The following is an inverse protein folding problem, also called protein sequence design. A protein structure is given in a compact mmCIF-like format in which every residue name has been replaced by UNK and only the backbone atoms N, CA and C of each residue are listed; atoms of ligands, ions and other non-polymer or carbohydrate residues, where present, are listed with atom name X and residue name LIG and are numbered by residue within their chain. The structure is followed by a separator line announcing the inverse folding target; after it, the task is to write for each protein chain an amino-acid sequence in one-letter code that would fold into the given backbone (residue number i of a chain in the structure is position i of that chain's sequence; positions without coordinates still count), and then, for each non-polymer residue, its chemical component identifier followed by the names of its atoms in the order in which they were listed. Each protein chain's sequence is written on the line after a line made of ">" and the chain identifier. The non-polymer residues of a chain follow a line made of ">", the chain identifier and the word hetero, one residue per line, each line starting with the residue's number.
data_IF_704290080371
#
_entry.id   IF_704290080371
#
_cell.length_a   1.000
_cell.length_b   1.000
_cell.length_c   1.000
_cell.angle_alpha   90.00
_cell.angle_beta   90.00
_cell.angle_gamma   90.00
#
_symmetry.space_group_name_H-M   'P 1'
#
loop_
_entity.id
_entity.type
_entity.pdbx_description
1 polymer ?
#
# COMPACT_ATOMS: atom_id res chain seq x y z
N UNK A 1 24.08 3.67 -3.41
CA UNK A 1 24.03 2.46 -4.20
C UNK A 1 22.90 2.61 -4.78
N UNK A 2 22.94 3.15 -6.20
CA UNK A 2 22.00 4.02 -7.40
C UNK A 2 20.96 2.44 -7.93
N UNK A 3 19.68 2.30 -7.51
CA UNK A 3 19.36 0.91 -8.05
C UNK A 3 18.78 1.03 -9.39
N UNK A 4 19.12 0.59 -10.23
CA UNK A 4 18.79 1.24 -11.98
C UNK A 4 17.19 0.87 -11.93
N UNK A 5 16.62 2.17 -12.15
CA UNK A 5 15.21 2.39 -12.40
C UNK A 5 14.72 1.55 -13.42
N UNK A 6 15.15 0.70 -14.31
CA UNK A 6 14.72 0.09 -15.08
C UNK A 6 14.26 -1.91 -14.78
N UNK A 7 15.14 -2.36 -13.90
CA UNK A 7 14.77 -3.35 -13.43
C UNK A 7 13.53 -3.44 -12.44
N UNK A 8 12.96 -2.47 -12.55
CA UNK A 8 11.71 -2.72 -11.56
C UNK A 8 10.16 -2.32 -12.29
N UNK A 9 10.68 -1.88 -13.65
CA UNK A 9 9.54 -1.64 -14.57
C UNK A 9 9.29 -3.63 -15.44
N UNK A 10 10.42 -4.20 -15.60
CA UNK A 10 10.82 -5.42 -16.22
C UNK A 10 9.69 -6.35 -15.64
N UNK A 11 9.64 -6.35 -14.04
CA UNK A 11 9.25 -7.42 -13.46
C UNK A 11 7.46 -7.67 -13.36
N UNK A 12 7.14 -6.57 -13.38
CA UNK A 12 5.33 -6.57 -13.50
C UNK A 12 4.38 -6.56 -14.88
N UNK A 13 5.43 -7.03 -16.17
CA UNK A 13 4.88 -7.08 -17.45
C UNK A 13 5.05 -8.72 -17.57
N UNK A 14 4.07 -9.32 -17.33
CA UNK A 14 4.09 -11.11 -18.03
C UNK A 14 2.64 -10.94 -18.47
N UNK A 15 2.46 -10.04 -19.08
CA UNK A 15 1.40 -9.84 -20.41
C UNK A 15 1.83 -9.37 -21.56
N UNK A 16 2.32 -10.62 -22.63
CA UNK A 16 2.26 -9.88 -23.63
C UNK A 16 1.15 -9.37 -24.48
N UNK A 17 2.05 -8.08 -25.75
CA UNK A 17 0.96 -7.80 -26.27
C UNK A 17 0.63 -8.48 -27.44
N UNK A 18 -0.83 -9.15 -27.09
CA UNK A 18 -0.89 -9.03 -28.79
C UNK A 18 -1.28 -7.86 -29.78
N UNK A 19 -0.57 -8.16 -30.45
CA UNK A 19 -0.78 -7.02 -31.81
C UNK A 19 -1.83 -7.13 -32.65
N UNK A 20 -2.61 -6.40 -32.54
CA UNK A 20 -3.54 -6.10 -33.28
C UNK A 20 -3.27 -5.33 -34.82
N UNK A 21 -3.31 -5.80 -35.58
CA UNK A 21 -2.91 -5.39 -37.16
C UNK A 21 -3.45 -3.39 -37.77
N UNK A 22 -2.77 -2.59 -37.28
CA UNK A 22 -3.50 -1.15 -37.43
C UNK A 22 -3.91 -1.61 -39.40
N UNK A 23 -4.67 -1.53 -39.91
CA UNK A 23 -5.10 -1.26 -41.33
C UNK A 23 -5.00 -0.04 -41.47
N UNK A 24 -4.18 0.06 -42.83
CA UNK A 24 -4.09 1.51 -43.05
C UNK A 24 -5.74 1.92 -44.01
N UNK A 25 -6.06 3.06 -43.13
CA UNK A 25 -7.20 4.08 -44.02
C UNK A 25 -6.74 4.41 -45.57
N UNK A 26 -7.24 3.50 -46.38
CA UNK A 26 -7.19 3.63 -47.72
C UNK A 26 -8.36 5.00 -48.12
N UNK A 27 -7.98 6.46 -48.34
CA UNK A 27 -9.10 6.83 -49.01
C UNK A 27 -9.34 6.91 -50.19
N UNK A 28 -10.39 6.50 -50.14
CA UNK A 28 -11.25 6.91 -51.22
C UNK A 28 -12.20 7.72 -51.59
N UNK A 29 -12.57 8.13 -52.01
CA UNK A 29 -13.54 9.72 -52.39
C UNK A 29 -15.05 8.90 -52.33
N UNK A 30 -16.00 10.22 -51.54
CA UNK A 30 -16.84 9.60 -50.96
C UNK A 30 -17.94 10.54 -52.36
N UNK A 31 -18.50 9.31 -53.08
CA UNK A 31 -19.76 9.92 -53.64
C UNK A 31 -21.15 10.41 -52.79
N UNK A 32 -21.37 11.40 -53.19
CA UNK A 32 -22.90 12.44 -52.98
C UNK A 32 -23.65 11.54 -53.59
N UNK A 33 -24.49 10.10 -53.88
CA UNK A 33 -26.07 10.57 -53.62
C UNK A 33 -26.38 9.03 -52.71
N UNK A 34 -27.42 8.92 -51.67
CA UNK A 34 -28.09 7.67 -51.14
C UNK A 34 -28.68 8.77 -50.34
N UNK A 35 -29.72 8.88 -50.79
CA UNK A 35 -31.10 9.41 -49.61
C UNK A 35 -31.19 7.88 -48.76
N UNK A 36 -31.00 7.81 -47.36
CA UNK A 36 -31.29 6.82 -46.55
C UNK A 36 -33.02 6.49 -46.50
N UNK A 37 -33.73 5.68 -46.39
CA UNK A 37 -34.89 5.04 -46.06
C UNK A 37 -34.88 5.33 -44.45
N UNK A 38 -35.90 6.30 -43.99
CA UNK A 38 -36.46 6.31 -42.79
C UNK A 38 -37.25 5.30 -42.43
N UNK A 39 -36.46 4.33 -41.96
CA UNK A 39 -37.22 3.28 -41.47
C UNK A 39 -37.73 3.79 -39.92
N UNK A 40 -39.12 3.83 -39.67
CA UNK A 40 -39.38 3.98 -38.19
C UNK A 40 -39.22 2.25 -37.77
N UNK A 41 -38.64 1.83 -37.15
CA UNK A 41 -38.67 0.82 -36.16
C UNK A 41 -39.02 1.18 -35.37
N UNK A 42 -40.14 1.19 -34.53
CA UNK A 42 -41.29 0.68 -33.06
C UNK A 42 -40.24 -0.86 -32.90
N UNK A 43 -38.98 -0.59 -32.40
CA UNK A 43 -38.74 -2.37 -31.84
C UNK A 43 -38.96 -2.40 -30.34
N UNK A 44 -39.73 -3.09 -29.86
CA UNK A 44 -39.78 -3.02 -28.55
C UNK A 44 -39.02 -3.76 -27.04
N UNK A 45 -37.98 -3.66 -28.21
CA UNK A 45 -36.79 -4.43 -27.44
C UNK A 45 -35.52 -3.60 -26.45
N UNK A 46 -35.41 -2.39 -27.33
CA UNK A 46 -34.47 -1.12 -26.79
C UNK A 46 -34.49 -0.71 -25.95
N UNK A 47 -35.71 -0.56 -25.38
CA UNK A 47 -36.17 0.21 -24.11
C UNK A 47 -36.30 -0.59 -23.22
N UNK A 48 -36.19 -2.30 -23.29
CA UNK A 48 -36.29 -3.20 -22.14
C UNK A 48 -34.41 -3.12 -22.10
N UNK A 49 -33.81 -2.78 -22.73
CA UNK A 49 -32.12 -3.20 -22.88
C UNK A 49 -31.40 -1.87 -21.63
N UNK A 50 -32.42 -0.50 -22.11
CA UNK A 50 -31.74 0.56 -21.74
C UNK A 50 -32.29 0.42 -19.99
N UNK A 51 -33.53 -0.05 -19.65
CA UNK A 51 -33.59 -0.49 -18.24
C UNK A 51 -33.22 -1.18 -17.38
N UNK A 52 -32.31 -2.07 -18.04
CA UNK A 52 -31.19 -3.17 -17.54
C UNK A 52 -29.87 -2.38 -17.12
N UNK A 53 -29.65 -1.19 -17.74
CA UNK A 53 -28.18 -0.40 -17.29
C UNK A 53 -28.27 0.92 -16.69
N UNK A 54 -29.63 1.05 -16.23
CA UNK A 54 -29.51 1.94 -15.06
C UNK A 54 -29.59 1.66 -13.62
N UNK A 55 -28.97 1.97 -13.07
CA UNK A 55 -28.50 1.45 -11.42
C UNK A 55 -29.40 1.39 -10.75
N UNK A 56 -29.83 0.44 -9.98
CA UNK A 56 -30.98 0.51 -9.31
C UNK A 56 -30.88 0.89 -7.78
N UNK A 57 -29.47 1.55 -7.00
CA UNK A 57 -29.55 2.67 -6.53
C UNK A 57 -28.10 3.50 -6.17
N UNK A 58 -28.23 4.35 -5.75
CA UNK A 58 -27.48 6.01 -5.17
C UNK A 58 -25.81 4.99 -5.23
N UNK A 59 -25.64 3.91 -4.18
CA UNK A 59 -24.38 3.51 -4.39
C UNK A 59 -23.82 2.74 -5.82
N UNK A 60 -24.60 1.93 -6.81
CA UNK A 60 -24.35 1.60 -7.59
C UNK A 60 -23.74 2.89 -8.73
N UNK A 61 -24.54 3.97 -8.60
CA UNK A 61 -23.91 4.92 -9.13
C UNK A 61 -22.64 5.54 -9.14
N UNK A 62 -22.36 5.31 -8.07
CA UNK A 62 -21.03 5.77 -7.08
C UNK A 62 -19.92 4.57 -7.32
N UNK A 63 -20.48 3.50 -7.60
CA UNK A 63 -19.34 2.42 -7.88
C UNK A 63 -19.29 2.54 -9.64
N UNK A 64 -20.31 2.55 -10.52
CA UNK A 64 -19.71 3.13 -11.99
C UNK A 64 -19.14 4.27 -12.72
N UNK A 65 -19.21 5.16 -11.73
CA UNK A 65 -18.35 6.45 -11.37
C UNK A 65 -17.24 5.83 -11.17
N UNK A 66 -16.91 5.49 -10.14
CA UNK A 66 -15.62 5.10 -9.39
C UNK A 66 -14.58 4.12 -10.88
N UNK A 67 -15.30 2.91 -11.15
CA UNK A 67 -15.11 1.88 -12.08
C UNK A 67 -14.85 2.66 -13.59
N UNK A 68 -15.59 3.70 -13.84
CA UNK A 68 -15.10 4.36 -15.01
C UNK A 68 -13.64 5.49 -15.06
N UNK A 69 -13.86 5.87 -13.94
CA UNK A 69 -12.50 6.41 -13.20
C UNK A 69 -10.99 6.38 -13.52
N UNK A 70 -11.66 4.97 -12.74
CA UNK A 70 -10.27 4.12 -12.81
C UNK A 70 -10.14 3.37 -13.84
N UNK A 71 -10.29 2.86 -14.28
CA UNK A 71 -10.55 2.54 -16.00
C UNK A 71 -9.77 3.69 -16.62
N UNK A 72 -9.91 4.98 -16.73
CA UNK A 72 -9.39 6.29 -17.22
C UNK A 72 -8.01 6.04 -16.81
N UNK A 73 -7.57 5.88 -15.95
CA UNK A 73 -6.14 6.05 -15.14
C UNK A 73 -6.21 6.75 -13.98
N UNK A 74 -7.30 7.35 -13.18
CA UNK A 74 -7.41 7.95 -11.83
C UNK A 74 -6.55 7.02 -11.13
N UNK A 75 -5.45 7.73 -10.54
CA UNK A 75 -4.65 6.83 -9.02
C UNK A 75 -5.41 6.85 -7.73
N UNK A 76 -6.21 7.65 -7.73
CA UNK A 76 -6.91 7.85 -6.67
C UNK A 76 -8.40 6.73 -6.66
N UNK A 77 -8.84 6.62 -7.85
CA UNK A 77 -10.33 5.94 -8.11
C UNK A 77 -9.36 4.40 -8.58
N UNK A 78 -8.69 4.08 -8.99
CA UNK A 78 -7.98 2.96 -8.96
C UNK A 78 -7.34 2.41 -6.97
N UNK A 79 -7.12 2.90 -6.73
CA UNK A 79 -6.94 3.03 -5.19
C UNK A 79 -8.16 2.42 -4.28
N UNK A 80 -8.68 3.46 -3.97
CA UNK A 80 -10.14 3.20 -3.71
C UNK A 80 -10.88 2.13 -3.73
N UNK A 81 -10.60 1.53 -5.62
CA UNK A 81 -11.57 0.22 -5.98
C UNK A 81 -10.82 -1.08 -5.70
N UNK A 82 -9.08 -1.00 -5.62
CA UNK A 82 -8.51 -1.91 -5.09
C UNK A 82 -8.61 -2.35 -3.36
N UNK A 83 -8.62 -0.82 -2.51
CA UNK A 83 -9.35 -1.47 -1.31
C UNK A 83 -10.32 -1.82 -1.25
N UNK A 84 -11.69 -1.37 -1.97
CA UNK A 84 -12.73 -2.03 -1.50
C UNK A 84 -12.54 -3.84 -2.07
N UNK A 85 -12.19 -4.17 -2.83
CA UNK A 85 -11.65 -5.49 -3.43
C UNK A 85 -10.75 -6.12 -2.33
N UNK A 86 -9.97 -5.57 -1.98
CA UNK A 86 -9.58 -6.25 -0.78
C UNK A 86 -10.00 -6.08 0.63
N UNK A 87 -10.61 -5.54 1.00
CA UNK A 87 -11.83 -5.23 2.13
C UNK A 87 -12.93 -5.95 2.24
N UNK A 88 -13.81 -6.26 0.97
CA UNK A 88 -15.03 -6.60 0.54
C UNK A 88 -16.18 -5.19 1.18
N UNK A 89 -15.75 -4.31 0.72
CA UNK A 89 -16.33 -3.12 1.07
C UNK A 89 -17.14 -2.53 -0.64
N UNK A 90 -18.45 -3.10 0.14
CA UNK A 90 -19.22 -2.57 -1.14
C UNK A 90 -19.39 -3.33 -2.43
N UNK A 91 -18.21 -4.10 -2.30
CA UNK A 91 -17.91 -5.20 -3.18
C UNK A 91 -18.05 -6.57 -2.81
N UNK A 92 -18.06 -7.77 -3.85
CA UNK A 92 -17.42 -8.95 -3.43
C UNK A 92 -15.81 -9.25 -3.35
N UNK A 93 -15.38 -9.35 -2.06
CA UNK A 93 -13.83 -9.46 -1.55
C UNK A 93 -12.90 -10.10 -3.03
N UNK A 94 -12.14 -9.62 -3.40
CA UNK A 94 -11.22 -10.04 -4.45
C UNK A 94 -9.64 -9.47 -4.36
N UNK A 95 -8.80 -10.51 -3.93
CA UNK A 95 -7.79 -10.53 -3.72
C UNK A 95 -6.95 -9.98 -5.42
N UNK A 96 -7.26 -11.13 -6.06
CA UNK A 96 -6.23 -10.59 -7.32
C UNK A 96 -6.87 -9.51 -8.50
N UNK A 97 -8.20 -8.99 -7.86
CA UNK A 97 -8.31 -7.64 -8.40
C UNK A 97 -7.54 -6.35 -7.71
N UNK A 98 -7.81 -6.57 -6.65
CA UNK A 98 -7.36 -5.64 -5.49
C UNK A 98 -5.61 -5.49 -6.16
N UNK A 99 -5.04 -6.68 -6.23
CA UNK A 99 -3.75 -6.87 -6.75
C UNK A 99 -3.38 -5.98 -8.30
N UNK A 100 -4.74 -6.02 -9.10
CA UNK A 100 -4.53 -5.79 -10.46
C UNK A 100 -4.36 -4.14 -10.63
N UNK A 101 -5.17 -3.36 -9.64
CA UNK A 101 -5.47 -1.92 -9.51
C UNK A 101 -4.23 -1.40 -8.89
N UNK A 102 -4.02 -2.42 -7.77
CA UNK A 102 -2.37 -1.68 -7.10
C UNK A 102 -1.42 -1.81 -8.48
N UNK A 103 -1.38 -2.60 -8.89
CA UNK A 103 -0.34 -2.69 -9.99
C UNK A 103 -0.68 -1.77 -11.21
N UNK A 104 -1.53 -1.41 -11.51
CA UNK A 104 -1.61 -0.44 -12.53
C UNK A 104 -1.27 0.88 -11.74
N UNK A 105 -1.42 1.27 -10.62
CA UNK A 105 -1.04 2.53 -10.05
C UNK A 105 0.57 2.43 -9.84
N UNK A 106 1.36 1.39 -9.39
CA UNK A 106 2.44 1.42 -9.39
C UNK A 106 3.01 1.20 -10.82
N UNK A 107 2.90 0.91 -11.84
CA UNK A 107 3.47 0.41 -13.04
C UNK A 107 3.04 2.50 -14.07
N UNK A 108 2.23 2.53 -13.74
CA UNK A 108 1.98 3.98 -14.55
C UNK A 108 2.82 4.99 -13.38
N UNK A 109 2.93 5.23 -12.27
CA UNK A 109 3.28 6.32 -11.74
C UNK A 109 4.61 5.80 -10.98
N UNK A 110 4.93 5.14 -10.78
CA UNK A 110 6.47 4.58 -10.46
C UNK A 110 8.06 5.65 -10.09
N UNK A 111 8.07 5.89 -11.64
CA UNK A 111 8.69 7.49 -11.73
C UNK A 111 8.12 8.56 -11.23
N UNK A 112 7.28 8.44 -10.54
CA UNK A 112 6.55 9.98 -10.16
C UNK A 112 7.40 10.53 -8.91
N UNK A 113 7.49 12.01 -9.06
CA UNK A 113 8.01 12.29 -7.87
C UNK A 113 7.53 12.30 -6.73
N UNK A 114 8.01 12.23 -5.35
CA UNK A 114 8.30 12.05 -4.07
C UNK A 114 7.12 12.87 -3.41
N UNK A 115 7.36 14.13 -4.19
CA UNK A 115 6.74 15.87 -4.20
C UNK A 115 5.34 15.61 -4.64
N UNK A 116 4.95 14.81 -5.68
CA UNK A 116 3.50 15.04 -6.12
C UNK A 116 2.24 14.21 -5.11
N UNK A 117 0.83 15.14 -5.47
CA UNK A 117 -0.19 14.93 -4.93
C UNK A 117 -0.48 13.61 -4.11
N UNK A 118 -0.02 12.59 -5.71
CA UNK A 118 -0.49 11.43 -5.34
C UNK A 118 0.54 10.20 -5.11
N UNK A 119 1.74 10.79 -4.25
CA UNK A 119 2.87 10.40 -4.58
C UNK A 119 2.67 9.18 -2.73
N UNK A 120 1.60 9.78 -2.24
CA UNK A 120 1.22 8.83 -1.18
C UNK A 120 0.19 7.18 -1.47
N UNK A 121 -0.63 7.94 -2.45
CA UNK A 121 -1.18 6.54 -2.79
C UNK A 121 -0.46 5.42 -3.82
N UNK A 122 1.02 6.08 -4.13
CA UNK A 122 1.78 5.34 -5.69
C UNK A 122 1.99 4.43 -4.34
N UNK A 123 2.74 5.16 -3.41
CA UNK A 123 3.74 4.23 -1.61
C UNK A 123 3.24 3.36 -1.42
N UNK A 124 1.74 3.46 -1.16
CA UNK A 124 0.42 2.70 -0.54
C UNK A 124 0.74 1.79 -1.61
N UNK A 125 0.39 1.74 -2.98
CA UNK A 125 0.29 0.69 -3.71
C UNK A 125 1.36 -0.20 -4.25
N UNK A 126 2.71 0.26 -3.34
CA UNK A 126 3.86 -0.64 -3.39
C UNK A 126 3.41 -1.49 -2.53
N UNK A 127 3.00 -0.95 -1.33
CA UNK A 127 3.13 -1.41 0.02
C UNK A 127 2.25 -3.17 0.23
N UNK A 128 0.83 -2.64 -0.59
CA UNK A 128 -0.42 -3.22 -0.94
C UNK A 128 0.34 -4.76 -1.48
N UNK A 129 1.23 -4.71 -2.91
CA UNK A 129 1.55 -5.20 -3.75
C UNK A 129 3.11 -6.41 -2.93
N UNK A 130 3.58 -5.88 -1.69
CA UNK A 130 4.46 -6.08 -1.46
C UNK A 130 3.82 -7.46 -0.32
N UNK A 131 2.82 -6.88 0.45
CA UNK A 131 2.25 -7.45 0.83
C UNK A 131 1.14 -9.28 0.63
N UNK A 132 0.48 -8.56 -0.98
CA UNK A 132 0.72 -9.78 -1.80
C UNK A 132 1.38 -10.59 -1.96
N UNK A 133 2.49 -10.07 -2.54
CA UNK A 133 3.55 -11.05 -2.65
C UNK A 133 4.23 -11.43 -1.05
N UNK A 134 3.84 -11.24 -0.23
CA UNK A 134 4.83 -12.00 1.34
C UNK A 134 3.84 -13.22 1.26
N UNK A 135 2.42 -13.22 1.03
CA UNK A 135 1.54 -14.50 1.40
C UNK A 135 0.97 -14.84 0.16
N UNK A 136 1.07 -14.68 -0.94
CA UNK A 136 0.37 -15.15 -2.43
C UNK A 136 -1.27 -14.59 -2.30
N UNK A 137 -1.30 -15.38 -3.46
CA UNK A 137 -3.09 -14.86 -3.59
C UNK A 137 -3.43 -16.20 -3.62
N UNK A 138 -4.72 -16.58 -2.81
CA UNK A 138 -5.20 -18.62 -2.79
C UNK A 138 -5.35 -18.80 -4.77
N UNK A 139 -5.44 -19.37 -5.59
CA UNK A 139 -6.07 -20.05 -6.32
C UNK A 139 -5.64 -18.98 -7.72
N UNK A 140 -4.32 -18.50 -7.78
CA UNK A 140 -3.55 -17.01 -8.90
C UNK A 140 -2.37 -17.87 -9.05
N UNK A 141 -1.78 -16.98 -10.34
CA UNK A 141 -0.65 -17.26 -10.32
C UNK A 141 0.43 -16.39 -9.13
N UNK A 142 -0.45 -15.25 -8.22
CA UNK A 142 0.47 -14.88 -7.44
C UNK A 142 0.89 -16.12 -6.56
N UNK A 143 2.23 -16.23 -6.52
CA UNK A 143 2.77 -16.91 -5.14
C UNK A 143 3.13 -16.10 -4.20
N UNK A 144 3.56 -16.84 -3.19
CA UNK A 144 4.14 -15.97 -2.23
C UNK A 144 5.64 -15.77 -2.79
N UNK A 145 6.12 -14.76 -3.07
CA UNK A 145 8.52 -14.46 -3.09
C UNK A 145 8.19 -13.26 -2.48
N UNK A 146 9.23 -13.63 -1.55
CA UNK A 146 9.73 -12.75 -0.30
C UNK A 146 10.84 -11.73 -0.92
N UNK A 147 11.25 -12.02 -2.20
CA UNK A 147 12.38 -11.44 -2.56
C UNK A 147 11.18 -10.18 -3.36
N UNK A 148 10.36 -10.56 -3.93
CA UNK A 148 9.45 -9.65 -5.46
C UNK A 148 8.96 -8.50 -3.68
N UNK A 149 8.56 -9.05 -2.65
CA UNK A 149 8.13 -8.59 -1.55
C UNK A 149 9.13 -7.50 -0.73
N UNK A 150 10.42 -7.36 -0.73
CA UNK A 150 11.65 -6.69 -0.38
C UNK A 150 11.71 -5.89 -1.25
N UNK A 151 11.36 -6.15 -2.51
CA UNK A 151 11.70 -5.11 -3.52
C UNK A 151 10.33 -3.87 -3.48
N UNK A 152 9.54 -4.13 -3.40
CA UNK A 152 8.09 -3.60 -3.25
C UNK A 152 8.06 -2.60 -1.79
N UNK A 153 8.51 -3.17 -0.95
CA UNK A 153 8.69 -2.29 0.39
C UNK A 153 10.23 -1.36 0.21
N UNK A 154 11.32 -1.85 -0.49
CA UNK A 154 12.92 -1.14 -0.24
C UNK A 154 12.06 0.01 -1.05
N UNK A 155 11.53 0.17 -2.39
CA UNK A 155 10.71 0.99 -3.19
C UNK A 155 10.39 2.22 -2.09
N UNK A 156 9.20 1.66 -1.87
CA UNK A 156 7.99 2.56 -1.18
C UNK A 156 8.79 3.46 0.10
N UNK A 157 9.43 2.17 0.55
CA UNK A 157 10.30 2.81 1.98
C UNK A 157 11.77 3.99 1.65
N UNK A 158 11.99 3.63 0.42
CA UNK A 158 13.71 4.68 0.11
C UNK A 158 13.08 5.75 -0.89
N UNK A 159 12.66 5.67 -1.98
CA UNK A 159 12.25 6.77 -2.69
C UNK A 159 11.12 7.36 -2.03
N UNK A 160 10.08 7.16 -2.04
CA UNK A 160 8.87 7.80 -0.94
C UNK A 160 8.97 7.56 0.55
N UNK A 161 9.40 7.48 1.31
CA UNK A 161 10.06 7.59 2.21
C UNK A 161 8.77 7.02 3.15
N UNK A 162 7.53 5.69 2.93
CA UNK A 162 6.57 5.43 3.02
C UNK A 162 6.67 4.69 4.74
N UNK A 163 5.98 4.84 5.42
CA UNK A 163 6.72 4.46 6.97
C UNK A 163 6.03 3.14 7.02
N UNK A 164 5.02 2.93 6.06
CA UNK A 164 4.42 1.20 6.44
C UNK A 164 5.38 0.42 5.68
N UNK A 165 5.66 1.12 5.04
CA UNK A 165 6.67 0.37 4.01
C UNK A 165 8.27 0.16 4.45
N UNK A 166 8.20 1.07 5.52
CA UNK A 166 9.84 1.32 6.51
C UNK A 166 9.26 -0.23 7.30
N UNK A 167 8.31 -0.20 7.80
CA UNK A 167 8.21 -1.12 9.01
C UNK A 167 7.98 -2.70 8.39
N UNK A 168 7.14 -2.56 7.25
CA UNK A 168 7.42 -3.85 6.19
C UNK A 168 8.80 -4.90 6.42
N UNK A 169 9.47 -3.54 5.50
CA UNK A 169 11.24 -4.22 5.76
C UNK A 169 11.92 -4.18 6.69
N UNK A 170 11.71 -3.49 7.61
CA UNK A 170 12.25 -3.93 8.72
C UNK A 170 11.74 -5.23 9.36
N UNK A 171 10.71 -5.66 9.14
CA UNK A 171 10.05 -7.44 9.40
C UNK A 171 10.23 -8.08 8.93
N UNK A 172 10.69 -7.65 7.84
CA UNK A 172 11.40 -8.68 6.61
C UNK A 172 12.97 -8.87 7.32
N UNK A 173 13.98 -8.06 7.69
CA UNK A 173 15.26 -8.18 8.02
C UNK A 173 15.34 -8.79 9.82
N UNK A 174 13.91 -8.25 10.28
CA UNK A 174 14.26 -9.14 11.84
C UNK A 174 13.68 -10.68 11.94
N UNK A 175 12.77 -11.09 10.63
CA UNK A 175 12.56 -12.71 10.24
C UNK A 175 13.10 -13.06 9.41
N UNK A 176 14.05 -13.03 8.76
CA UNK A 176 15.07 -13.83 7.90
C UNK A 176 15.07 -15.05 8.71
N UNK A 177 15.64 -15.76 8.27
CA UNK A 177 16.19 -17.18 9.25
C UNK A 177 17.72 -17.18 9.09
N UNK A 178 18.48 -17.51 10.11
CA UNK A 178 19.90 -17.01 9.87
C UNK A 178 20.19 -15.73 9.69
N UNK A 179 19.13 -14.62 10.45
CA UNK A 179 19.35 -13.10 10.43
C UNK A 179 20.87 -12.79 11.06
N UNK A 180 21.49 -11.91 10.53
CA UNK A 180 23.07 -11.44 10.91
C UNK A 180 23.23 -10.56 11.73
N UNK A 181 24.13 -9.87 12.62
CA UNK A 181 23.68 -8.88 13.39
C UNK A 181 23.56 -7.50 12.53
N UNK A 182 23.91 -7.64 11.65
CA UNK A 182 24.08 -6.23 10.44
C UNK A 182 22.51 -6.54 9.96
N UNK A 183 21.84 -7.09 10.28
CA UNK A 183 19.93 -7.57 9.67
C UNK A 183 19.65 -7.13 10.74
N UNK A 184 20.05 -7.15 11.57
CA UNK A 184 19.42 -6.82 12.69
C UNK A 184 19.58 -5.20 13.19
N UNK A 185 20.22 -4.78 12.76
CA UNK A 185 21.09 -3.19 12.48
C UNK A 185 20.21 -2.25 11.59
N UNK A 186 20.29 -3.35 10.33
CA UNK A 186 18.91 -2.87 9.57
C UNK A 186 17.90 -2.79 9.62
N UNK A 187 17.12 -3.56 9.99
CA UNK A 187 15.89 -3.55 10.64
C UNK A 187 15.48 -2.44 11.80
N UNK A 188 16.28 -2.66 13.09
CA UNK A 188 16.01 -1.44 13.64
C UNK A 188 16.21 0.19 12.96
N UNK A 189 16.83 0.10 12.17
CA UNK A 189 17.16 1.62 11.59
C UNK A 189 15.85 1.50 11.12
N UNK A 190 15.30 0.47 10.17
CA UNK A 190 14.10 0.98 9.41
C UNK A 190 13.02 1.35 10.31
N UNK A 191 12.97 0.35 11.52
CA UNK A 191 11.91 0.38 12.66
C UNK A 191 11.95 1.99 13.02
N UNK A 192 13.46 2.67 12.93
CA UNK A 192 13.58 3.90 13.79
C UNK A 192 13.18 5.09 12.88
N UNK A 193 13.14 4.99 11.77
CA UNK A 193 12.77 5.97 10.62
C UNK A 193 11.14 5.72 10.74
N UNK A 194 10.40 4.67 10.42
CA UNK A 194 9.14 4.47 10.45
C UNK A 194 8.07 4.65 12.22
N UNK A 195 8.94 4.62 12.97
CA UNK A 195 8.42 5.36 14.58
C UNK A 195 8.95 7.19 14.48
N UNK A 196 10.07 7.80 13.71
CA UNK A 196 9.81 9.09 13.61
C UNK A 196 8.21 9.59 13.06
N UNK A 197 7.87 8.94 12.18
CA UNK A 197 7.06 9.06 11.44
C UNK A 197 5.41 8.56 12.15
N UNK A 198 5.68 8.22 13.05
CA UNK A 198 4.15 8.07 13.82
C UNK A 198 3.76 6.53 13.59
N UNK A 199 4.74 5.65 12.99
CA UNK A 199 3.87 4.16 12.82
C UNK A 199 4.02 3.34 13.96
N UNK A 200 3.19 3.42 14.87
CA UNK A 200 2.74 2.76 15.98
C UNK A 200 3.01 1.31 15.89
N UNK A 201 2.94 0.33 15.31
CA UNK A 201 3.68 -1.12 15.27
C UNK A 201 5.20 -0.87 15.72
N UNK A 202 5.87 0.19 14.22
CA UNK A 202 7.30 0.40 14.75
C UNK A 202 7.26 1.24 16.14
N UNK A 203 6.99 2.03 16.57
CA UNK A 203 7.56 2.35 17.99
C UNK A 203 7.25 1.11 18.79
N UNK A 204 6.51 0.31 19.07
CA UNK A 204 6.09 -0.76 19.60
C UNK A 204 7.11 -1.31 19.32
N UNK A 205 7.77 -1.80 18.25
CA UNK A 205 8.35 -2.91 18.02
C UNK A 205 9.99 -2.40 18.33
N UNK A 206 10.63 -1.41 18.03
CA UNK A 206 11.67 -0.85 18.71
C UNK A 206 11.45 -0.71 20.09
N UNK A 207 10.44 -0.12 20.41
CA UNK A 207 10.42 -0.20 22.02
C UNK A 207 10.75 -0.97 22.36
N UNK A 208 9.90 -2.17 22.47
CA UNK A 208 10.74 -3.75 23.09
C UNK A 208 11.89 -3.84 22.73
N UNK A 209 12.23 -4.18 21.08
CA UNK A 209 13.94 -4.55 21.26
C UNK A 209 14.81 -3.36 22.20
N UNK A 210 14.45 -2.05 22.22
CA UNK A 210 15.38 -0.91 22.97
C UNK A 210 15.33 -1.39 24.52
N UNK A 211 14.05 -1.52 25.34
CA UNK A 211 13.87 -1.90 26.22
C UNK A 211 14.41 -3.52 26.46
N UNK A 212 14.38 -4.28 26.04
CA UNK A 212 14.74 -5.95 26.41
C UNK A 212 16.18 -5.64 26.09
N UNK A 213 16.74 -5.21 25.19
CA UNK A 213 18.42 -4.65 24.80
C UNK A 213 17.91 -6.08 23.54
N UNK A 214 17.46 -6.29 23.11
CA UNK A 214 17.48 -7.71 22.74
C UNK A 214 18.10 -7.49 20.80
N UNK A 215 19.27 -7.92 20.41
CA UNK A 215 20.57 -7.62 19.71
C UNK A 215 20.74 -6.02 19.28
N UNK A 216 19.86 -5.33 20.41
CA UNK A 216 20.62 -3.95 20.43
C UNK A 216 20.85 -3.57 21.98
N UNK A 217 21.83 -2.68 22.12
CA UNK A 217 22.09 -1.93 23.51
C UNK A 217 20.89 -1.97 24.04
N UNK A 218 20.94 -2.54 25.08
CA UNK A 218 19.36 -1.92 26.16
C UNK A 218 19.47 -0.45 26.90
N UNK A 219 18.43 0.49 26.10
CA UNK A 219 18.03 1.65 26.52
C UNK A 219 16.61 1.56 27.30
N UNK A 220 16.31 1.07 28.50
CA UNK A 220 14.95 1.14 29.04
C UNK A 220 14.05 2.28 29.00
N UNK A 221 14.18 3.55 29.19
CA UNK A 221 13.78 4.79 29.25
C UNK A 221 13.51 5.05 28.08
N UNK A 222 13.87 4.41 26.98
CA UNK A 222 13.90 5.10 25.42
C UNK A 222 12.74 4.19 24.88
N UNK A 223 13.32 2.72 25.20
CA UNK A 223 12.14 1.64 25.03
C UNK A 223 10.92 1.91 25.39
N UNK A 224 10.68 2.35 26.81
CA UNK A 224 9.40 2.66 26.98
C UNK A 224 9.00 4.04 26.80
N UNK A 225 9.20 5.26 26.18
CA UNK A 225 9.08 6.12 25.67
C UNK A 225 8.37 5.83 24.32
N UNK A 226 9.41 4.79 23.33
CA UNK A 226 8.41 4.39 22.12
C UNK A 226 7.20 3.96 22.35
N UNK A 227 7.09 3.12 23.20
CA UNK A 227 5.94 1.73 23.53
C UNK A 227 5.01 2.64 24.10
N UNK A 228 5.16 4.06 25.01
CA UNK A 228 3.80 5.03 25.53
C UNK A 228 3.49 6.02 23.96
N UNK A 229 4.76 5.91 23.14
CA UNK A 229 3.57 6.40 21.99
C UNK A 229 3.12 5.41 21.20
N UNK A 230 3.52 4.04 20.71
CA UNK A 230 2.97 3.21 20.27
C UNK A 230 1.37 3.08 20.86
N UNK A 231 1.44 3.27 21.91
CA UNK A 231 0.15 2.53 23.18
C UNK A 231 -0.89 3.88 22.82
N UNK A 232 -0.83 5.13 22.54
CA UNK A 232 -1.51 5.89 21.77
C UNK A 232 -2.08 5.91 20.80
N UNK A 233 -1.26 5.41 19.75
CA UNK A 233 -1.64 5.01 18.47
C UNK A 233 -2.11 4.00 17.90
N UNK A 234 -2.39 3.11 18.87
CA UNK A 234 -2.60 1.60 18.96
C UNK A 234 -4.59 1.87 18.45
N UNK A 235 -4.69 0.15 17.41
CA UNK A 235 -5.66 0.32 17.83
C UNK A 235 -6.33 -1.02 18.69
N UNK A 236 -7.76 -1.09 18.69
CA UNK A 236 -8.45 -1.29 19.31
C UNK A 236 -8.22 -3.17 19.50
N UNK A 237 -7.68 -3.81 18.31
CA UNK A 237 -7.27 -4.85 17.88
C UNK A 237 -5.75 -5.26 18.27
N UNK A 238 -5.12 -4.41 18.30
CA UNK A 238 -3.72 -4.38 18.28
C UNK A 238 -2.97 -5.00 19.64
N UNK A 239 -3.92 -5.75 20.48
CA UNK A 239 -3.70 -5.97 21.88
C UNK A 239 -2.16 -6.42 21.91
N UNK A 240 -1.53 -6.16 21.70
CA UNK A 240 -0.04 -7.03 21.76
C UNK A 240 0.80 -5.85 22.18
N UNK A 241 0.43 -4.37 21.31
CA UNK A 241 1.11 -3.35 21.98
C UNK A 241 0.85 -2.78 23.34
N UNK A 242 -0.20 -3.06 24.01
CA UNK A 242 -0.63 -2.78 25.41
C UNK A 242 -0.13 -3.96 25.87
N UNK A 243 -0.11 -4.84 25.93
CA UNK A 243 0.58 -6.03 26.48
C UNK A 243 1.92 -5.77 26.98
N UNK A 244 2.72 -5.23 25.55
CA UNK A 244 4.20 -4.78 25.63
C UNK A 244 4.69 -3.50 26.40
N UNK A 245 3.64 -3.00 26.24
CA UNK A 245 3.73 -1.57 27.39
C UNK A 245 3.38 -1.96 28.38
N UNK A 246 2.43 -2.39 29.11
CA UNK A 246 2.20 -3.20 30.34
C UNK A 246 3.35 -3.77 30.79
N UNK A 247 3.58 -4.71 30.16
CA UNK A 247 5.09 -5.88 30.73
C UNK A 247 6.51 -4.56 31.09
N UNK A 248 6.76 -3.82 29.96
CA UNK A 248 7.84 -2.72 30.34
C UNK A 248 7.91 -1.84 31.54
N UNK A 249 6.68 -1.57 31.09
CA UNK A 249 6.16 -0.39 32.41
C UNK A 249 6.36 -1.31 33.74
N UNK A 250 5.90 -2.42 34.01
CA UNK A 250 6.08 -3.34 35.21
C UNK A 250 7.26 -3.80 35.61
N UNK A 251 8.47 -3.72 34.49
CA UNK A 251 9.64 -4.22 34.70
C UNK A 251 10.46 -2.77 34.77
N UNK A 252 10.18 -1.48 34.59
CA UNK A 252 11.08 -0.41 34.64
C UNK A 252 11.24 0.14 35.90
N UNK A 253 12.40 0.83 36.26
CA UNK A 253 12.51 1.10 37.37
C UNK A 253 11.93 2.69 37.67
N UNK A 254 12.42 3.19 38.64
CA UNK A 254 11.69 4.69 38.94
C UNK A 254 12.10 5.65 37.70
N UNK A 255 13.46 5.37 37.80
CA UNK A 255 14.35 6.24 36.91
C UNK A 255 14.05 6.29 35.34
N UNK A 256 13.98 4.93 35.05
CA UNK A 256 13.52 4.34 33.10
C UNK A 256 12.22 5.37 33.47
N UNK A 257 11.43 5.29 34.27
CA UNK A 257 9.95 5.98 34.03
C UNK A 257 10.25 7.31 34.07
N UNK A 258 10.85 7.96 34.73
CA UNK A 258 11.16 9.70 35.27
C UNK A 258 11.91 10.16 33.38
N UNK A 259 12.56 9.16 33.35
CA UNK A 259 13.69 9.82 32.11
C UNK A 259 12.68 9.17 31.43
N UNK A 260 11.72 8.23 30.62
CA UNK A 260 10.71 8.20 29.55
C UNK A 260 9.94 8.98 29.53
N UNK A 261 9.66 9.66 30.28
CA UNK A 261 8.62 11.00 30.53
C UNK A 261 9.52 12.24 30.05
N UNK A 262 10.57 12.30 30.65
CA UNK A 262 11.55 13.54 30.16
C UNK A 262 12.00 13.69 28.56
N UNK A 263 11.93 12.48 28.16
CA UNK A 263 12.07 11.83 26.34
C UNK A 263 10.93 12.10 25.46
N UNK A 264 9.83 11.46 26.49
CA UNK A 264 8.52 11.87 25.46
C UNK A 264 8.05 13.29 25.55
N UNK A 265 8.27 14.00 27.03
CA UNK A 265 7.49 15.58 26.78
C UNK A 265 8.41 16.73 25.42
N UNK A 266 10.16 16.00 25.66
CA UNK A 266 10.63 16.52 25.07
C UNK A 266 10.79 16.46 23.05
N UNK A 267 9.87 14.57 22.80
CA UNK A 267 9.19 14.35 21.53
C UNK A 267 7.86 15.28 20.95
N UNK A 268 7.11 15.57 22.04
CA UNK A 268 5.71 16.50 21.96
C UNK A 268 5.86 18.21 21.66
N UNK A 269 6.81 18.19 21.83
CA UNK A 269 7.61 19.45 22.21
C UNK A 269 8.02 20.12 20.54
N UNK A 270 9.34 19.19 20.31
CA UNK A 270 10.12 19.22 18.82
C UNK A 270 9.27 18.80 17.62
N UNK A 271 7.86 18.78 18.37
CA UNK A 271 7.02 18.61 16.45
C UNK A 271 5.96 19.22 16.66
N UNK A 272 6.12 20.64 17.75
CA UNK A 272 5.15 21.48 17.31
C UNK A 272 5.61 23.12 16.79
N UNK A 273 6.97 22.74 16.56
CA UNK A 273 7.54 23.89 16.03
C UNK A 273 8.09 23.31 14.25
#
# INVERSE_FOLDING_TARGET
>A
MRISRRIILGLILGATPVAVPVSAFDGAPVNEDTTIPVASAQQPGAAAALKKAVPSSPTDLSLTSLQYAAEGGHPIAQWKLGRMYADGDGVAQDDLRAFEYFSRIANAHAEDSPSEPQAAIVANAFVALGRYYLSGIPNSKIKSDPERAREMFSYAASYFGNADAQYDLARLYLKSAGSSRDDFRYGARWLGLAAQKGQHQAQALLGQMLFNGDQLPRQAARGLMWLTLALAGATPDEIWIKDSYNKAFAKASDDDRAMALQMLEHWVQGRKD
#
